data_IF_994203178097
#
_entry.id   IF_994203178097
#
_cell.length_a   1.000
_cell.length_b   1.000
_cell.length_c   1.000
_cell.angle_alpha   90.00
_cell.angle_beta   90.00
_cell.angle_gamma   90.00
#
_symmetry.space_group_name_H-M   'P 1'
#
loop_
_entity.id
_entity.type
_entity.pdbx_description
1 polymer ?
#
# COMPACT_ATOMS: atom_id res chain seq x y z
N UNK A 1 -2.68 -5.71 21.25
CA UNK A 1 -2.83 -5.09 20.32
C UNK A 1 -2.54 -5.32 19.16
N UNK A 2 -3.11 -5.58 17.60
CA UNK A 2 -2.33 -6.09 16.59
C UNK A 2 -1.34 -5.39 16.11
N UNK A 3 0.03 -5.39 16.29
CA UNK A 3 0.87 -4.19 15.38
C UNK A 3 0.65 -5.12 14.24
N UNK A 4 -0.07 -4.73 13.15
CA UNK A 4 0.01 -4.95 12.15
C UNK A 4 1.78 -4.55 11.76
N UNK A 5 2.71 -5.67 11.56
CA UNK A 5 4.25 -4.85 11.14
C UNK A 5 4.62 -4.22 10.72
N UNK A 6 5.90 -3.66 10.08
CA UNK A 6 6.12 -2.51 9.11
C UNK A 6 5.98 -1.01 9.70
N UNK A 7 6.29 -0.13 9.08
CA UNK A 7 6.70 1.34 9.28
C UNK A 7 6.13 1.97 8.34
N UNK A 8 5.12 2.42 8.95
CA UNK A 8 4.07 3.37 7.73
C UNK A 8 4.56 4.97 7.49
N UNK A 9 6.10 5.17 7.99
CA UNK A 9 6.82 6.26 7.69
C UNK A 9 7.72 5.85 6.29
N UNK A 10 7.64 4.45 5.85
CA UNK A 10 8.25 3.81 5.16
C UNK A 10 7.03 3.91 3.32
N UNK A 11 6.01 4.07 3.47
CA UNK A 11 5.43 3.98 2.63
C UNK A 11 5.47 4.73 1.55
N UNK A 12 6.57 6.47 1.76
CA UNK A 12 6.94 7.15 0.83
C UNK A 12 7.92 6.26 -0.21
N UNK A 13 8.75 5.05 0.19
CA UNK A 13 9.81 4.54 -0.79
C UNK A 13 9.34 2.99 -1.33
N UNK A 14 7.64 3.31 -0.99
CA UNK A 14 6.89 2.26 -1.69
C UNK A 14 7.42 2.66 -3.28
N UNK A 15 7.53 1.78 -4.69
CA UNK A 15 7.83 1.99 -6.03
C UNK A 15 7.15 0.85 -7.12
N UNK A 16 7.07 1.21 -8.06
CA UNK A 16 6.77 0.35 -9.21
C UNK A 16 7.69 -0.65 -9.36
N UNK A 17 7.45 -2.35 -9.35
CA UNK A 17 8.23 -3.11 -9.67
C UNK A 17 8.57 -4.17 -8.03
N UNK A 18 7.98 -3.44 -6.80
CA UNK A 18 8.24 -4.18 -5.59
C UNK A 18 7.25 -4.92 -5.62
N UNK A 19 7.80 -6.28 -4.85
CA UNK A 19 6.66 -7.63 -5.12
C UNK A 19 5.34 -7.12 -3.52
N UNK A 20 4.36 -8.24 -3.48
CA UNK A 20 3.39 -7.92 -2.64
C UNK A 20 4.33 -8.38 -1.35
N UNK A 21 4.76 -9.36 -1.01
CA UNK A 21 5.82 -9.96 0.16
C UNK A 21 6.95 -8.91 0.44
N UNK A 22 7.79 -7.69 -0.47
CA UNK A 22 8.70 -6.59 -0.01
C UNK A 22 8.19 -5.62 0.78
N UNK A 23 6.94 -5.33 0.06
CA UNK A 23 5.82 -4.05 0.68
C UNK A 23 5.18 -3.93 2.10
N UNK A 24 4.66 -5.69 1.92
CA UNK A 24 4.09 -5.93 3.68
C UNK A 24 5.36 -5.84 4.48
N UNK A 25 6.47 -6.38 4.32
CA UNK A 25 7.50 -6.76 5.05
C UNK A 25 8.04 -5.03 5.37
N UNK A 26 7.79 -3.89 4.65
CA UNK A 26 8.17 -2.85 4.76
C UNK A 26 7.05 -1.87 5.39
N UNK A 27 6.23 -1.86 5.13
CA UNK A 27 5.19 -1.10 5.47
C UNK A 27 3.65 -1.88 6.12
N UNK A 28 3.50 -3.35 6.22
CA UNK A 28 2.72 -3.72 6.77
C UNK A 28 1.80 -3.90 5.91
N UNK A 29 0.66 -4.86 5.98
CA UNK A 29 -0.62 -5.38 5.35
C UNK A 29 -1.37 -4.25 5.02
N UNK A 30 -2.12 -4.07 4.17
CA UNK A 30 -2.98 -2.93 3.54
C UNK A 30 -4.09 -2.96 4.75
N UNK A 31 -4.77 -2.01 5.05
CA UNK A 31 -6.23 -1.51 5.62
C UNK A 31 -7.11 -2.08 4.68
N UNK A 32 -7.34 -1.81 3.38
CA UNK A 32 -8.52 -2.25 2.33
C UNK A 32 -7.70 -2.99 1.26
N UNK A 33 -7.96 -4.22 0.92
CA UNK A 33 -7.94 -5.09 -0.34
C UNK A 33 -9.11 -4.79 -0.83
N UNK A 34 -8.62 -4.53 -2.45
CA UNK A 34 -9.94 -4.48 -3.55
C UNK A 34 -9.94 -5.45 -4.94
N UNK A 35 -10.59 -6.29 -4.82
CA UNK A 35 -9.94 -7.06 -6.15
C UNK A 35 -10.80 -6.25 -7.51
N UNK A 36 -9.43 -6.23 -8.56
CA UNK A 36 -10.31 -5.72 -9.74
C UNK A 36 -10.81 -6.23 -10.39
N UNK A 37 -12.19 -5.76 -11.10
CA UNK A 37 -12.04 -6.68 -12.20
C UNK A 37 -11.60 -7.06 -13.50
N UNK A 38 -10.65 -7.82 -13.62
CA UNK A 38 -9.56 -8.25 -15.17
C UNK A 38 -8.73 -7.84 -14.74
N UNK A 39 -8.41 -7.07 -16.18
CA UNK A 39 -7.14 -6.65 -16.14
C UNK A 39 -6.34 -5.48 -15.27
N UNK A 40 -7.53 -5.25 -14.50
CA UNK A 40 -7.11 -3.66 -13.26
C UNK A 40 -6.29 -4.18 -12.29
N UNK A 41 -6.06 -5.49 -11.99
CA UNK A 41 -4.88 -6.15 -10.67
C UNK A 41 -5.84 -6.09 -10.24
N UNK A 42 -5.33 -5.96 -8.10
CA UNK A 42 -5.59 -5.57 -7.42
C UNK A 42 -4.98 -4.81 -6.53
N UNK A 43 -5.92 -3.73 -6.03
CA UNK A 43 -5.63 -2.58 -5.11
C UNK A 43 -5.97 -3.21 -3.78
N UNK A 44 -4.82 -2.12 -3.06
CA UNK A 44 -4.20 -1.74 -1.58
C UNK A 44 -4.22 -0.61 -1.10
N UNK A 45 -5.29 -0.32 -0.28
CA UNK A 45 -5.38 1.03 0.07
C UNK A 45 -4.81 0.67 1.84
N UNK A 46 -3.59 2.00 2.20
CA UNK A 46 -3.03 2.32 3.17
C UNK A 46 -3.64 3.74 4.29
N UNK A 47 -4.38 3.34 4.74
CA UNK A 47 -5.09 4.89 5.67
C UNK A 47 -4.02 5.81 6.28
N UNK A 48 -4.48 6.95 6.68
CA UNK A 48 -3.84 7.69 7.40
C UNK A 48 -3.45 6.80 8.39
N UNK A 49 -2.36 7.04 9.39
CA UNK A 49 -2.00 7.05 10.74
C UNK A 49 -0.74 7.56 10.94
N UNK A 50 -0.14 7.26 11.98
CA UNK A 50 0.43 8.03 13.40
C UNK A 50 1.95 7.38 12.53
N UNK A 51 2.89 8.32 11.60
CA UNK A 51 3.69 8.06 10.67
C UNK A 51 3.52 8.63 9.53
N UNK A 52 2.00 8.48 8.68
CA UNK A 52 2.35 8.78 7.39
C UNK A 52 0.87 9.61 7.83
N UNK A 53 0.03 10.42 8.74
CA UNK A 53 -0.91 10.58 8.78
C UNK A 53 -1.49 11.59 7.93
N UNK A 54 -1.63 12.19 7.32
CA UNK A 54 -2.48 12.76 6.06
C UNK A 54 -2.26 12.42 4.87
N UNK A 55 -1.93 11.39 4.76
CA UNK A 55 -1.76 10.45 3.38
C UNK A 55 -2.47 9.13 3.11
N UNK A 56 -2.78 9.45 1.87
CA UNK A 56 -4.33 8.01 1.62
C UNK A 56 -2.78 7.44 0.42
N UNK A 57 -2.53 6.20 0.82
CA UNK A 57 -1.54 5.70 0.05
C UNK A 57 -2.65 4.31 -0.65
N UNK A 58 -2.39 4.00 -2.06
CA UNK A 58 -3.13 3.79 -3.00
C UNK A 58 -2.19 2.57 -3.86
N UNK A 59 -1.87 1.60 -3.91
CA UNK A 59 -1.04 1.02 -4.78
C UNK A 59 -2.70 0.47 -5.83
N UNK A 60 -1.39 -0.03 -6.95
CA UNK A 60 -2.33 -1.46 -7.95
C UNK A 60 -1.33 -1.83 -7.90
N UNK A 61 -1.53 -3.47 -8.01
CA UNK A 61 -0.54 -4.89 -8.16
C UNK A 61 -1.18 -5.36 -9.44
N UNK A 62 0.01 -6.31 -9.86
CA UNK A 62 -0.81 -7.21 -11.20
C UNK A 62 0.96 -7.96 -11.28
N UNK A 63 0.69 -9.17 -11.25
CA UNK A 63 1.32 -10.56 -11.68
C UNK A 63 2.10 -10.18 -10.40
N UNK A 64 1.70 -10.17 -9.15
CA UNK A 64 2.48 -9.81 -7.76
C UNK A 64 3.20 -9.14 -7.49
N UNK A 65 3.41 -7.95 -7.95
CA UNK A 65 3.90 -7.05 -7.78
C UNK A 65 3.14 -5.55 -8.24
N UNK A 66 4.15 -4.46 -7.50
CA UNK A 66 3.01 -3.11 -7.92
C UNK A 66 3.06 -2.56 -9.22
N UNK A 67 2.30 -2.12 -9.86
CA UNK A 67 2.21 -1.06 -11.18
C UNK A 67 1.93 -0.03 -10.71
N UNK A 68 1.32 0.70 -9.89
CA UNK A 68 1.17 2.08 -9.52
C UNK A 68 1.03 2.03 -8.12
N UNK A 69 1.26 3.59 -8.05
CA UNK A 69 1.81 4.21 -6.66
C UNK A 69 0.76 5.38 -6.58
N UNK A 70 0.10 5.82 -5.99
CA UNK A 70 -1.06 6.69 -5.54
C UNK A 70 -0.88 7.04 -4.54
N UNK A 71 -0.33 8.64 -4.16
CA UNK A 71 -0.17 9.23 -2.76
C UNK A 71 -0.94 10.24 -2.71
N UNK A 72 -2.30 10.45 -2.15
CA UNK A 72 -3.74 11.41 -2.07
C UNK A 72 -3.35 11.62 -0.41
N UNK A 73 -2.86 13.73 -0.54
CA UNK A 73 -3.00 13.99 0.62
C UNK A 73 -4.70 14.64 1.00
N UNK A 74 -5.16 13.72 2.13
CA UNK A 74 -6.58 13.91 3.08
C UNK A 74 -6.25 14.85 4.43
N UNK A 75 -6.80 16.27 3.69
CA UNK A 75 -6.44 16.71 5.33
C UNK A 75 -7.83 17.61 5.16
#
# INVERSE_FOLDING_TARGET
MKIKGGNPAERKFIQAGMSEAEVILKVGRPDVEAKGRGKQGHRWSYMPTAGDADTLTTLTLAGGKVTHVERKVVR
#
